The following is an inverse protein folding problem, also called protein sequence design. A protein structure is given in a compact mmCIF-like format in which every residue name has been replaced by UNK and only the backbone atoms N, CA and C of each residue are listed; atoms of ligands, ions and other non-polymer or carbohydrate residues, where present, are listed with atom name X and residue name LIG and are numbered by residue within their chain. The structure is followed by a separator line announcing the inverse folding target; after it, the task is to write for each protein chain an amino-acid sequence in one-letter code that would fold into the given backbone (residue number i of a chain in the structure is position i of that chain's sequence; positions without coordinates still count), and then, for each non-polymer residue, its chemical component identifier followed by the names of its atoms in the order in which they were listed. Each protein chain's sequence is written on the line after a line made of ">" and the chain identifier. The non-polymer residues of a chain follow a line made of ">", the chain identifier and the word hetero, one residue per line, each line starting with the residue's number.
data_IF_822431553530
#
_entry.id   IF_822431553530
#
_cell.length_a   1.000
_cell.length_b   1.000
_cell.length_c   1.000
_cell.angle_alpha   90.00
_cell.angle_beta   90.00
_cell.angle_gamma   90.00
#
_symmetry.space_group_name_H-M   'P 1'
#
loop_
_entity.id
_entity.type
_entity.pdbx_description
1 polymer ?
#
# COMPACT_ATOMS: atom_id res chain seq x y z
N UNK A 1 -1.73 3.96 -11.36
CA UNK A 1 -1.16 5.22 -10.42
C UNK A 1 -0.09 4.84 -9.81
N UNK A 2 0.32 4.32 -9.45
CA UNK A 2 2.14 4.39 -9.02
C UNK A 2 2.70 4.55 -10.57
N UNK A 3 2.62 3.83 -11.03
CA UNK A 3 3.53 3.36 -12.45
C UNK A 3 3.90 4.87 -13.18
N UNK A 4 2.63 5.95 -13.36
CA UNK A 4 2.58 7.17 -13.59
C UNK A 4 3.60 7.89 -12.80
N UNK A 5 3.55 8.23 -11.39
CA UNK A 5 4.08 8.76 -10.25
C UNK A 5 5.29 8.21 -10.40
N UNK A 6 5.64 7.15 -10.56
CA UNK A 6 7.58 7.06 -10.88
C UNK A 6 8.26 7.09 -11.96
N UNK A 7 7.04 7.20 -13.02
CA UNK A 7 7.63 7.76 -14.59
C UNK A 7 8.11 9.07 -14.70
N UNK A 8 7.14 9.89 -13.43
CA UNK A 8 7.75 11.38 -13.43
C UNK A 8 8.41 11.60 -12.71
N UNK A 9 8.59 10.91 -11.25
CA UNK A 9 9.40 11.47 -10.29
C UNK A 9 10.65 10.66 -9.80
N UNK A 10 10.63 9.04 -10.17
CA UNK A 10 11.69 8.21 -10.34
C UNK A 10 12.48 8.12 -11.73
N UNK A 11 13.53 7.60 -11.45
CA UNK A 11 14.60 6.98 -12.57
C UNK A 11 14.36 5.64 -12.88
N UNK A 12 13.36 5.17 -13.87
CA UNK A 12 13.52 3.89 -14.20
C UNK A 12 12.00 3.03 -14.42
N UNK A 13 11.71 2.56 -15.08
CA UNK A 13 10.71 1.94 -15.59
C UNK A 13 10.16 0.47 -14.30
N UNK A 14 9.55 0.88 -13.28
CA UNK A 14 9.02 -0.22 -12.30
C UNK A 14 7.89 -0.97 -13.01
N UNK A 15 8.31 -2.68 -12.67
CA UNK A 15 7.72 -3.19 -13.21
C UNK A 15 7.37 -4.19 -12.37
N UNK A 16 6.23 -4.52 -11.62
CA UNK A 16 5.54 -5.30 -10.26
C UNK A 16 5.96 -6.60 -11.45
N UNK A 17 6.00 -7.84 -9.97
CA UNK A 17 5.98 -9.30 -10.68
C UNK A 17 4.52 -9.46 -11.21
N UNK A 18 4.18 -10.37 -11.87
CA UNK A 18 2.67 -11.13 -12.82
C UNK A 18 2.16 -11.15 -11.35
N UNK A 19 2.90 -12.23 -10.79
CA UNK A 19 1.63 -12.65 -9.56
C UNK A 19 1.74 -11.96 -8.21
N UNK A 20 2.13 -10.59 -8.63
CA UNK A 20 1.96 -9.85 -7.55
C UNK A 20 1.79 -8.38 -7.75
N UNK A 21 1.28 -8.28 -8.60
CA UNK A 21 0.30 -6.71 -9.65
C UNK A 21 0.31 -5.60 -8.96
N UNK A 22 -0.39 -5.55 -7.62
CA UNK A 22 -0.83 -4.59 -6.86
C UNK A 22 0.40 -4.15 -5.84
N UNK A 23 0.63 -2.96 -5.22
CA UNK A 23 1.64 -2.49 -4.89
C UNK A 23 1.43 -1.69 -3.89
N UNK A 24 1.97 -1.93 -2.52
CA UNK A 24 1.97 -1.35 -1.19
C UNK A 24 3.26 -0.35 -1.58
N UNK A 25 3.41 0.81 -1.06
CA UNK A 25 4.37 1.83 -0.99
C UNK A 25 4.35 2.88 -0.29
N UNK A 26 5.63 3.30 0.50
CA UNK A 26 5.86 4.30 1.31
C UNK A 26 6.65 5.00 0.84
N UNK A 27 6.73 6.51 0.67
CA UNK A 27 7.96 7.33 0.30
C UNK A 27 8.51 8.30 1.83
N UNK A 28 9.88 8.57 1.89
CA UNK A 28 10.18 9.01 2.24
C UNK A 28 11.25 10.30 1.64
N UNK A 29 10.99 11.83 1.72
CA UNK A 29 11.16 12.87 1.04
C UNK A 29 12.30 13.41 1.30
N UNK A 30 13.47 13.51 0.96
CA UNK A 30 14.35 14.87 1.65
C UNK A 30 15.00 15.70 0.67
N UNK A 31 16.01 15.37 -0.24
CA UNK A 31 16.83 16.14 -1.72
C UNK A 31 16.19 15.55 -2.75
N UNK A 32 16.06 14.13 -2.22
CA UNK A 32 15.96 13.17 -3.36
C UNK A 32 14.12 12.30 -2.65
N UNK A 33 13.60 11.76 -3.67
CA UNK A 33 12.51 10.93 -2.72
C UNK A 33 12.75 9.21 -3.27
N UNK A 34 12.85 8.60 -2.09
CA UNK A 34 13.09 7.27 -1.57
C UNK A 34 11.75 6.65 -1.50
N UNK A 35 11.66 5.62 -2.16
CA UNK A 35 10.06 4.94 -2.30
C UNK A 35 10.91 3.53 -1.60
N UNK A 36 9.81 3.15 -0.73
CA UNK A 36 9.47 1.54 -0.24
C UNK A 36 8.62 1.15 -0.55
N UNK A 37 8.63 0.21 -1.61
CA UNK A 37 7.84 -0.71 -2.43
C UNK A 37 7.70 -2.46 -2.29
N UNK A 38 6.66 -2.63 -1.88
CA UNK A 38 6.41 -3.79 -1.88
C UNK A 38 5.03 -4.46 -2.32
N UNK A 39 5.80 -5.43 -3.86
CA UNK A 39 4.43 -6.03 -4.55
C UNK A 39 3.30 -7.13 -3.76
N UNK A 40 2.32 -7.00 -4.24
CA UNK A 40 1.47 -7.69 -3.41
C UNK A 40 0.38 -8.79 -4.63
N UNK A 41 -0.47 -9.11 -4.10
CA UNK A 41 -1.76 -10.17 -4.77
C UNK A 41 -3.10 -9.82 -4.06
N UNK A 42 -4.47 -9.73 -4.77
CA UNK A 42 -5.32 -10.03 -4.06
C UNK A 42 -5.79 -11.49 -3.06
N UNK A 43 -5.71 -11.66 -2.05
CA UNK A 43 -5.88 -12.78 -0.85
C UNK A 43 -4.32 -12.69 0.20
N UNK A 44 -3.48 -11.70 -0.57
CA UNK A 44 -2.25 -11.50 0.89
C UNK A 44 -2.78 -10.60 1.68
N UNK A 45 -1.92 -10.71 2.85
CA UNK A 45 -1.85 -10.06 4.17
C UNK A 45 -1.02 -9.30 3.64
N UNK A 46 -1.42 -7.86 4.14
CA UNK A 46 -1.34 -6.93 4.25
C UNK A 46 0.01 -6.46 5.82
N UNK A 47 1.45 -6.37 4.86
CA UNK A 47 2.37 -6.13 5.64
C UNK A 47 2.56 -4.99 6.75
N UNK A 48 2.92 -4.82 7.63
CA UNK A 48 3.27 -3.59 8.38
C UNK A 48 3.88 -2.68 7.05
N UNK A 49 3.70 -0.82 7.03
CA UNK A 49 4.36 0.16 5.97
C UNK A 49 4.63 0.99 6.75
N UNK A 50 5.67 1.43 6.45
CA UNK A 50 6.58 2.84 7.39
C UNK A 50 5.83 4.03 6.81
N UNK A 51 5.16 4.40 7.83
CA UNK A 51 4.70 6.01 7.26
C UNK A 51 5.40 6.86 7.91
N UNK A 52 6.17 7.55 7.16
CA UNK A 52 7.27 8.53 7.31
C UNK A 52 6.96 9.89 8.01
N UNK A 53 7.62 10.27 9.23
CA UNK A 53 7.27 11.23 10.14
C UNK A 53 8.37 12.48 9.55
N UNK A 54 9.44 11.92 9.12
CA UNK A 54 10.85 12.50 8.77
C UNK A 54 11.41 12.04 7.61
N UNK A 55 11.95 12.33 6.93
CA UNK A 55 13.18 11.02 6.13
C UNK A 55 13.80 10.42 6.98
N UNK A 56 14.08 10.57 7.91
CA UNK A 56 14.55 9.27 8.93
C UNK A 56 13.89 8.51 10.39
N UNK A 57 12.66 9.19 10.10
CA UNK A 57 11.97 8.75 11.53
C UNK A 57 10.55 8.39 10.80
N UNK A 58 10.32 6.84 11.08
CA UNK A 58 8.86 6.32 10.53
C UNK A 58 8.12 6.00 11.80
N UNK A 59 6.83 5.49 11.80
CA UNK A 59 6.06 4.52 12.82
C UNK A 59 5.38 3.43 11.87
N UNK A 60 5.55 2.41 12.15
CA UNK A 60 5.09 1.10 11.81
C UNK A 60 3.58 1.34 11.59
N UNK A 61 2.87 1.34 9.78
CA UNK A 61 1.07 1.31 10.12
C UNK A 61 0.92 -0.10 10.03
N UNK A 62 -0.11 -0.95 10.81
CA UNK A 62 -0.09 -2.46 10.66
C UNK A 62 -1.99 -2.10 9.87
N UNK A 63 -1.29 -2.55 8.61
CA UNK A 63 -2.27 -2.25 7.33
C UNK A 63 -3.47 -3.38 7.23
N UNK A 64 -3.45 -4.57 7.74
CA UNK A 64 -3.73 -5.68 7.49
C UNK A 64 -4.82 -5.42 8.44
N UNK A 65 -4.44 -5.43 10.32
CA UNK A 65 -4.91 -4.73 11.48
C UNK A 65 -6.15 -4.01 11.31
N UNK A 66 -5.80 -2.90 10.64
CA UNK A 66 -6.63 -1.42 10.64
C UNK A 66 -7.25 -1.90 9.91
N UNK A 67 -7.07 -2.52 8.26
CA UNK A 67 -8.27 -3.01 7.41
C UNK A 67 -9.29 -3.84 8.10
N UNK A 68 -9.07 -5.33 8.76
CA UNK A 68 -10.16 -5.66 9.19
C UNK A 68 -10.55 -5.19 10.71
N UNK A 69 -9.89 -3.86 11.21
CA UNK A 69 -10.73 -3.05 11.97
C UNK A 69 -12.02 -2.73 11.56
N UNK A 70 -11.47 -1.99 10.46
CA UNK A 70 -12.23 -0.96 9.65
C UNK A 70 -13.27 -1.99 8.67
N UNK A 71 -13.19 -2.77 8.15
CA UNK A 71 -14.55 -3.66 7.73
C UNK A 71 -15.05 -4.50 8.82
N UNK A 72 -15.21 -4.54 10.22
CA UNK A 72 -15.83 -5.12 11.12
C UNK A 72 -16.69 -4.19 11.75
N UNK A 73 -16.36 -3.20 11.18
CA UNK A 73 -17.28 -1.52 11.86
C UNK A 73 -18.39 -1.80 10.35
N UNK A 74 -17.92 -2.15 9.64
CA UNK A 74 -19.00 -1.71 8.54
C UNK A 74 -20.42 -2.32 8.50
N UNK A 75 -21.58 -1.94 8.48
CA UNK A 75 -22.85 -2.38 8.85
C UNK A 75 -23.05 -3.59 7.90
N UNK A 76 -23.90 -4.96 8.46
CA UNK A 76 -24.30 -5.60 7.66
C UNK A 76 -24.53 -5.29 6.58
N UNK A 77 -25.89 -4.79 6.46
CA UNK A 77 -26.25 -4.72 4.82
C UNK A 77 -25.40 -4.26 3.79
N UNK A 78 -24.32 -3.25 4.21
CA UNK A 78 -23.52 -2.59 2.96
C UNK A 78 -22.02 -4.01 3.07
N UNK A 79 -21.64 -4.94 4.11
CA UNK A 79 -21.01 -6.19 3.62
C UNK A 79 -21.64 -6.80 2.52
N UNK A 80 -22.81 -7.45 2.56
CA UNK A 80 -23.53 -7.94 1.88
C UNK A 80 -23.77 -7.80 0.43
N UNK A 81 -23.20 -6.22 0.29
CA UNK A 81 -23.47 -5.60 -1.26
C UNK A 81 -21.86 -5.96 -1.97
N UNK A 82 -21.19 -6.13 -1.07
CA UNK A 82 -19.76 -6.30 -1.69
C UNK A 82 -19.29 -7.62 -1.49
N UNK A 83 -20.20 -8.80 -0.55
CA UNK A 83 -19.51 -10.02 -0.41
C UNK A 83 -20.14 -10.85 -1.23
N UNK A 84 -21.48 -10.47 -1.98
CA UNK A 84 -22.56 -11.32 -2.95
C UNK A 84 -21.31 -11.58 -4.21
N UNK A 85 -21.09 -12.56 -5.06
CA UNK A 85 -20.37 -13.25 -6.35
C UNK A 85 -20.78 -12.78 -7.32
#
# INVERSE_FOLDING_TARGET
>A
MHGEVWGRLMAGDFHAPAAKPLTLVAYAVRRTVTAFVEPIGVGMELIDMPLFLTPDLYVPVPLEVTYHQAWSGVPQRWRRVIEVP
#
